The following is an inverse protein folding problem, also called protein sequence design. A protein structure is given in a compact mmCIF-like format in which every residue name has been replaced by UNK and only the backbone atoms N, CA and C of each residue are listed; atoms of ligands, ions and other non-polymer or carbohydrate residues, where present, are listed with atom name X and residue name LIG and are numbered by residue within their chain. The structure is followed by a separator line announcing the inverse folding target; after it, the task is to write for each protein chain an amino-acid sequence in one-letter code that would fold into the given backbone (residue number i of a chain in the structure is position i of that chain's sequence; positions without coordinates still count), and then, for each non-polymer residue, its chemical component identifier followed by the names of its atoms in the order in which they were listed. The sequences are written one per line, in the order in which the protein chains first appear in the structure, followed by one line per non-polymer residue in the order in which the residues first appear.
data_IF_743383339693
#
_entry.id   IF_743383339693
#
_cell.length_a   1.000
_cell.length_b   1.000
_cell.length_c   1.000
_cell.angle_alpha   90.00
_cell.angle_beta   90.00
_cell.angle_gamma   90.00
#
_symmetry.space_group_name_H-M   'P 1'
#
loop_
_entity.id
_entity.type
_entity.pdbx_description
1 polymer ?
#
# COMPACT_ATOMS: atom_id res chain seq x y z
N UNK A 1 18.53 -15.89 -11.71
CA UNK A 1 18.10 -15.27 -9.81
C UNK A 1 16.76 -15.60 -10.47
N UNK A 2 16.13 -17.26 -9.67
CA UNK A 2 14.84 -17.29 -10.07
C UNK A 2 13.52 -16.13 -9.61
N UNK A 3 12.47 -16.09 -9.74
CA UNK A 3 11.70 -15.22 -9.12
C UNK A 3 10.97 -16.07 -8.52
N UNK A 4 10.75 -15.80 -7.07
CA UNK A 4 9.66 -16.87 -6.57
C UNK A 4 7.68 -16.76 -7.35
N UNK A 5 7.34 -18.06 -7.56
CA UNK A 5 6.21 -17.40 -7.93
C UNK A 5 5.11 -16.17 -7.09
N UNK A 6 4.23 -15.65 -8.00
CA UNK A 6 3.69 -14.65 -6.97
C UNK A 6 2.93 -14.73 -5.92
N UNK A 7 2.70 -15.00 -4.86
CA UNK A 7 2.18 -15.23 -3.93
C UNK A 7 0.46 -13.90 -3.58
N UNK A 8 -0.64 -14.50 -3.23
CA UNK A 8 -1.68 -13.83 -3.78
C UNK A 8 -1.34 -12.64 -2.71
N UNK A 9 -1.45 -11.30 -2.17
CA UNK A 9 -1.85 -11.01 -1.51
C UNK A 9 -3.19 -10.01 -1.28
N UNK A 10 -3.73 -9.62 -0.08
CA UNK A 10 -4.97 -8.77 0.70
C UNK A 10 -4.31 -7.58 0.75
N UNK A 11 -5.24 -6.74 0.19
CA UNK A 11 -4.84 -5.20 0.70
C UNK A 11 -5.60 -5.49 2.38
N UNK A 12 -4.94 -4.52 3.23
CA UNK A 12 -4.93 -4.33 4.45
C UNK A 12 -6.18 -3.38 4.85
N UNK A 13 -6.27 -2.27 3.80
CA UNK A 13 -7.61 -1.66 4.08
C UNK A 13 -8.49 -1.51 2.99
N UNK A 14 -8.91 -2.12 1.96
CA UNK A 14 -9.94 -2.27 1.95
C UNK A 14 -10.11 -3.81 1.15
N UNK A 15 -9.49 -4.97 1.62
CA UNK A 15 -9.29 -5.99 0.91
C UNK A 15 -10.00 -6.33 -0.18
N UNK A 16 -9.12 -6.27 -1.34
CA UNK A 16 -8.72 -6.16 -2.31
C UNK A 16 -7.57 -7.33 -2.87
N UNK A 17 -7.65 -8.39 -3.04
CA UNK A 17 -6.88 -9.73 -3.17
C UNK A 17 -6.26 -9.24 -4.87
N UNK A 18 -4.83 -8.91 -5.18
CA UNK A 18 -4.09 -9.54 -6.62
C UNK A 18 -3.30 -10.64 -6.40
N UNK A 19 -2.97 -11.50 -7.27
CA UNK A 19 -2.44 -12.53 -7.58
C UNK A 19 -0.74 -11.91 -7.99
N UNK A 20 -0.84 -10.88 -8.16
CA UNK A 20 0.24 -9.67 -8.83
C UNK A 20 0.08 -8.68 -8.29
N UNK A 21 0.68 -8.46 -7.16
CA UNK A 21 1.05 -7.08 -6.26
C UNK A 21 1.97 -6.25 -7.75
N UNK A 22 1.06 -5.75 -8.49
CA UNK A 22 2.20 -5.12 -8.66
C UNK A 22 2.73 -3.79 -8.40
N UNK A 23 4.02 -3.28 -8.74
CA UNK A 23 5.07 -2.27 -8.08
C UNK A 23 4.52 -1.20 -7.55
N UNK A 24 2.81 -0.69 -7.75
CA UNK A 24 2.24 0.35 -7.31
C UNK A 24 1.52 0.51 -6.19
N UNK A 25 1.83 -0.95 -5.28
CA UNK A 25 1.56 -0.94 -3.85
C UNK A 25 2.59 -0.57 -2.98
N UNK A 26 2.42 -0.76 -1.22
CA UNK A 26 3.29 -0.58 -0.40
C UNK A 26 2.94 -1.71 0.82
N UNK A 27 4.60 -2.08 0.94
CA UNK A 27 4.45 -2.63 2.50
C UNK A 27 5.02 -2.37 3.70
N UNK A 28 4.28 -2.25 4.34
CA UNK A 28 4.05 -1.57 5.82
C UNK A 28 5.11 -2.84 6.56
N UNK A 29 5.85 -2.46 7.21
CA UNK A 29 6.19 -3.47 8.28
C UNK A 29 6.59 -3.25 9.74
N UNK A 30 5.35 -3.23 10.54
CA UNK A 30 4.79 -3.44 11.63
C UNK A 30 5.15 -4.22 12.89
N UNK A 31 6.24 -3.86 13.87
CA UNK A 31 7.29 -4.66 14.69
C UNK A 31 5.96 -5.12 15.66
N UNK A 32 4.50 -4.78 15.90
CA UNK A 32 3.67 -5.10 16.48
C UNK A 32 2.49 -6.36 15.42
N UNK A 33 2.33 -5.53 14.66
CA UNK A 33 1.28 -5.82 13.79
C UNK A 33 1.54 -7.14 12.80
N UNK A 34 2.74 -6.89 12.33
CA UNK A 34 3.41 -7.65 11.04
C UNK A 34 3.72 -7.19 10.22
N UNK A 35 4.10 -7.86 8.86
CA UNK A 35 3.82 -7.22 7.55
C UNK A 35 2.40 -7.50 6.73
N UNK A 36 1.98 -5.89 6.54
CA UNK A 36 0.70 -5.91 5.92
C UNK A 36 0.95 -5.04 4.29
N UNK A 37 -0.03 -5.52 3.50
CA UNK A 37 0.33 -4.61 2.14
C UNK A 37 -1.20 -3.87 1.80
N UNK A 38 -0.89 -2.72 0.63
CA UNK A 38 -1.98 -1.78 0.46
C UNK A 38 -1.55 -1.19 -0.87
N UNK A 39 -2.71 -1.15 -1.41
CA UNK A 39 -3.11 -1.45 -2.86
C UNK A 39 -3.00 0.01 -3.12
N UNK A 40 -2.39 0.19 -4.67
CA UNK A 40 -2.14 1.52 -4.96
C UNK A 40 -3.08 2.88 -4.65
N UNK A 41 -4.41 2.09 -5.34
CA UNK A 41 -5.63 2.91 -4.74
C UNK A 41 -5.46 3.77 -3.25
N UNK A 42 -5.90 2.56 -2.32
CA UNK A 42 -5.62 3.19 -1.30
C UNK A 42 -4.25 3.65 -0.82
N UNK A 43 -3.30 3.43 -0.96
CA UNK A 43 -2.24 4.32 -0.49
C UNK A 43 -2.02 5.48 -1.56
N UNK A 44 -2.85 5.85 -2.48
CA UNK A 44 -2.67 7.29 -3.40
C UNK A 44 -3.97 8.17 -2.64
N UNK A 45 -4.54 7.07 -1.92
CA UNK A 45 -6.07 7.71 -1.08
C UNK A 45 -5.65 8.57 -0.27
N UNK A 46 -4.44 7.60 0.76
CA UNK A 46 -3.93 7.96 1.87
C UNK A 46 -3.06 9.31 1.59
N UNK A 47 -2.02 9.64 0.47
CA UNK A 47 -1.61 10.24 0.07
C UNK A 47 -2.53 12.08 -0.12
N UNK A 48 -3.54 11.60 -1.02
CA UNK A 48 -4.37 12.89 -1.17
C UNK A 48 -5.09 13.39 0.35
N UNK A 49 -5.54 12.75 1.13
CA UNK A 49 -5.90 12.81 2.50
C UNK A 49 -4.99 13.56 3.32
N UNK A 50 -3.31 13.49 3.17
CA UNK A 50 -2.76 14.27 3.75
C UNK A 50 -2.35 15.67 3.25
N UNK A 51 -1.89 15.75 2.12
CA UNK A 51 -2.03 16.81 1.22
C UNK A 51 -3.02 17.39 1.51
N UNK A 52 -4.12 17.38 1.15
CA UNK A 52 -5.52 18.31 1.21
C UNK A 52 -5.80 18.68 3.38
N UNK A 53 -5.02 18.57 3.70
CA UNK A 53 -4.42 18.97 5.31
C UNK A 53 -3.46 20.05 5.20
N UNK A 54 -2.23 19.65 4.49
CA UNK A 54 -1.61 20.68 4.70
C UNK A 54 -1.79 22.40 4.33
N UNK A 55 -1.58 23.31 4.93
CA UNK A 55 -1.86 24.86 4.56
C UNK A 55 -0.57 24.82 3.15
N UNK A 56 -1.47 25.82 2.51
CA UNK A 56 -0.70 25.71 1.19
C UNK A 56 0.71 26.71 1.51
N UNK A 57 0.91 26.82 2.63
CA UNK A 57 2.51 27.24 2.69
C UNK A 57 3.42 26.10 3.10
N UNK A 58 2.72 25.01 3.20
CA UNK A 58 3.67 23.94 3.30
C UNK A 58 3.95 23.02 2.28
N UNK A 59 3.36 23.42 1.01
CA UNK A 59 3.57 23.19 -0.50
C UNK A 59 4.67 23.45 -0.81
#
# INVERSE_FOLDING_TARGET
MSASPPTPVTCSSCGTTTPDPALTGMVEHDRVRGTSWVCGECLRGNVRAVEAKLDRAWW
#
